data_IF_024982557021
#
_entry.id   IF_024982557021
#
_cell.length_a   1.000
_cell.length_b   1.000
_cell.length_c   1.000
_cell.angle_alpha   90.00
_cell.angle_beta   90.00
_cell.angle_gamma   90.00
#
_symmetry.space_group_name_H-M   'P 1'
#
loop_
_entity.id
_entity.type
_entity.pdbx_description
1 polymer ?
#
# COMPACT_ATOMS: atom_id res chain seq x y z
N UNK A 1 21.44 -1.84 48.96
CA UNK A 1 22.05 -1.00 47.63
C UNK A 1 21.77 -1.88 46.40
N UNK A 2 21.98 -3.27 46.39
CA UNK A 2 21.93 -3.89 44.74
C UNK A 2 21.04 -4.06 44.23
N UNK A 3 19.65 -4.21 45.12
CA UNK A 3 18.64 -4.14 44.38
C UNK A 3 18.32 -2.61 43.47
N UNK A 4 18.81 -1.48 43.54
CA UNK A 4 18.36 -0.22 42.96
C UNK A 4 18.96 -0.23 41.27
N UNK A 5 20.17 -0.96 41.74
CA UNK A 5 21.19 -0.81 40.60
C UNK A 5 20.80 -1.93 39.51
N UNK A 6 19.83 -2.69 39.81
CA UNK A 6 19.72 -2.92 38.47
C UNK A 6 18.43 -2.87 37.71
N UNK A 7 17.41 -1.94 38.47
CA UNK A 7 16.96 -0.88 37.48
C UNK A 7 17.50 -0.16 37.01
N UNK A 8 18.14 0.78 37.37
CA UNK A 8 18.65 1.45 36.27
C UNK A 8 19.44 1.11 35.07
N UNK A 9 19.44 -0.48 35.02
CA UNK A 9 20.67 -0.64 34.13
C UNK A 9 19.43 -1.50 32.94
N UNK A 10 18.35 -1.63 33.39
CA UNK A 10 16.78 -2.21 32.70
C UNK A 10 16.47 -0.58 31.81
N UNK A 11 16.57 0.41 32.43
CA UNK A 11 15.75 1.64 32.06
C UNK A 11 17.03 2.38 31.04
N UNK A 12 18.35 2.19 31.20
CA UNK A 12 19.08 2.17 29.75
C UNK A 12 19.11 1.75 28.63
N UNK A 13 18.57 0.43 28.33
CA UNK A 13 18.38 -0.22 27.76
C UNK A 13 17.11 0.12 26.63
N UNK A 14 16.11 1.09 27.14
CA UNK A 14 14.76 0.99 26.70
C UNK A 14 15.14 2.69 25.90
N UNK A 15 16.11 3.11 25.77
CA UNK A 15 16.33 4.48 25.20
C UNK A 15 16.85 4.47 23.50
N UNK A 16 17.07 3.53 23.63
CA UNK A 16 17.59 3.41 22.06
C UNK A 16 17.09 2.48 20.72
N UNK A 17 15.76 3.14 21.11
CA UNK A 17 14.82 3.12 19.58
C UNK A 17 15.23 4.70 19.40
N UNK A 18 16.22 4.23 18.44
CA UNK A 18 16.87 5.24 16.90
C UNK A 18 15.34 5.05 15.60
N UNK A 19 14.88 5.71 15.73
CA UNK A 19 14.08 5.85 14.33
C UNK A 19 15.02 5.64 13.42
N UNK A 20 15.50 4.32 12.62
CA UNK A 20 15.96 4.20 11.58
C UNK A 20 15.15 4.71 10.11
N UNK A 21 15.13 6.04 10.22
CA UNK A 21 15.12 6.40 8.72
C UNK A 21 15.58 5.44 7.77
N UNK A 22 15.30 4.72 6.88
CA UNK A 22 16.07 4.31 5.91
C UNK A 22 16.84 4.87 5.09
N UNK A 23 18.20 5.68 5.27
CA UNK A 23 18.73 6.63 4.79
C UNK A 23 19.67 5.95 3.76
N UNK A 24 19.58 7.07 2.50
CA UNK A 24 19.96 6.25 1.12
C UNK A 24 22.00 6.11 1.68
N UNK A 25 22.31 5.09 1.42
CA UNK A 25 23.76 5.44 1.66
C UNK A 25 24.42 5.75 0.78
N UNK A 26 25.08 7.31 0.96
CA UNK A 26 25.46 8.29 0.33
C UNK A 26 27.53 7.68 0.35
N UNK A 27 27.39 7.09 0.74
CA UNK A 27 29.00 6.39 0.47
C UNK A 27 29.05 5.02 -0.43
N UNK A 28 28.00 4.88 -1.03
CA UNK A 28 27.93 3.90 -1.82
C UNK A 28 27.46 4.54 -3.86
N UNK A 29 27.68 6.14 -3.46
CA UNK A 29 27.27 6.46 -4.83
C UNK A 29 28.56 7.05 -5.06
N UNK A 30 28.52 7.14 -6.59
CA UNK A 30 29.85 7.33 -7.24
C UNK A 30 29.73 8.71 -7.54
N UNK A 31 30.93 9.81 -7.60
CA UNK A 31 30.84 10.76 -8.00
C UNK A 31 30.30 11.88 -6.77
N UNK A 32 31.77 13.25 -6.38
CA UNK A 32 31.63 13.98 -5.56
C UNK A 32 30.00 14.55 -5.87
N UNK A 33 29.93 15.06 -6.50
CA UNK A 33 28.75 15.81 -6.80
C UNK A 33 27.44 15.14 -6.28
N UNK A 34 27.30 13.63 -6.99
CA UNK A 34 26.47 12.92 -6.84
C UNK A 34 25.87 12.23 -5.52
N UNK A 35 26.96 12.70 -4.48
CA UNK A 35 27.87 11.94 -3.30
C UNK A 35 26.53 13.43 -2.51
N UNK A 36 27.16 14.62 -2.21
CA UNK A 36 26.54 15.40 -2.03
C UNK A 36 25.37 16.03 -2.43
N UNK A 37 24.77 15.66 -3.22
CA UNK A 37 23.58 15.53 -3.71
C UNK A 37 22.50 14.08 -3.07
N UNK A 38 23.30 12.95 -2.19
CA UNK A 38 22.44 12.16 -1.85
C UNK A 38 22.02 12.98 0.30
N UNK A 39 23.27 13.11 0.14
CA UNK A 39 23.61 13.75 1.51
C UNK A 39 22.31 14.98 1.71
N UNK A 40 22.12 15.68 0.94
CA UNK A 40 21.37 17.03 0.90
C UNK A 40 19.51 16.26 0.93
N UNK A 41 19.36 15.20 -0.15
CA UNK A 41 18.61 14.36 -0.09
C UNK A 41 18.34 14.04 0.92
N UNK A 42 18.80 13.19 1.94
CA UNK A 42 18.81 12.81 3.08
C UNK A 42 18.29 14.06 4.41
N UNK A 43 18.65 14.81 4.23
CA UNK A 43 18.42 16.08 4.95
C UNK A 43 17.33 16.75 4.72
N UNK A 44 16.80 16.75 3.38
CA UNK A 44 15.52 16.92 2.93
C UNK A 44 14.58 16.38 3.34
N UNK A 45 14.81 14.66 3.11
CA UNK A 45 13.71 13.54 3.16
C UNK A 45 13.17 14.08 4.62
N UNK A 46 13.94 14.33 5.30
CA UNK A 46 12.98 14.56 6.96
C UNK A 46 11.80 15.24 7.54
N UNK A 47 12.12 16.01 6.45
CA UNK A 47 10.97 17.39 6.41
C UNK A 47 10.43 17.33 5.12
N UNK A 48 9.58 16.08 4.63
CA UNK A 48 8.93 16.15 3.49
C UNK A 48 8.00 16.97 3.48
N UNK A 49 7.96 17.56 2.07
CA UNK A 49 6.50 18.36 2.18
C UNK A 49 6.89 19.78 2.27
N UNK A 50 7.69 20.13 3.62
CA UNK A 50 8.18 21.71 3.41
C UNK A 50 8.82 22.39 2.56
N UNK A 51 8.85 23.32 2.19
CA UNK A 51 9.27 24.76 1.23
C UNK A 51 10.88 23.97 1.55
N UNK A 52 11.89 24.25 2.37
CA UNK A 52 12.72 23.67 2.80
C UNK A 52 13.74 22.22 2.22
N UNK A 53 12.36 21.67 2.22
CA UNK A 53 12.50 20.07 1.77
C UNK A 53 12.43 20.09 0.42
N UNK A 54 11.41 20.25 -0.28
CA UNK A 54 11.37 20.91 -1.90
C UNK A 54 12.70 21.33 -2.53
N UNK A 55 13.02 22.99 -1.27
CA UNK A 55 14.03 23.88 -2.41
C UNK A 55 15.69 22.36 -1.82
N UNK A 56 15.71 21.88 -0.77
CA UNK A 56 16.84 20.35 -1.19
C UNK A 56 16.87 19.46 -2.21
N UNK A 57 15.54 18.88 -2.57
CA UNK A 57 15.65 18.48 -3.55
C UNK A 57 15.89 19.07 -5.18
N UNK A 58 15.40 20.05 -4.85
CA UNK A 58 15.63 21.01 -6.18
C UNK A 58 17.60 20.76 -6.53
N UNK A 59 18.31 21.65 -5.48
CA UNK A 59 19.80 21.02 -5.55
C UNK A 59 20.59 19.77 -5.63
N UNK A 60 19.70 19.14 -4.84
CA UNK A 60 19.94 17.99 -4.99
C UNK A 60 20.29 17.00 -6.51
N UNK A 61 18.97 17.89 -7.45
CA UNK A 61 19.03 17.48 -8.47
C UNK A 61 19.82 18.44 -9.71
N UNK A 62 19.97 19.29 -9.15
CA UNK A 62 21.10 20.31 -9.88
C UNK A 62 22.22 19.83 -9.97
N UNK A 63 23.02 19.17 -9.10
CA UNK A 63 23.87 18.33 -8.54
C UNK A 63 24.14 17.18 -9.10
N UNK A 64 23.10 16.43 -9.23
CA UNK A 64 23.48 15.31 -9.63
C UNK A 64 21.63 14.84 -10.57
N UNK A 65 21.71 15.47 -11.72
CA UNK A 65 20.31 15.36 -12.44
C UNK A 65 20.12 13.98 -12.74
N UNK A 66 20.80 12.95 -12.34
CA UNK A 66 20.36 11.45 -12.84
C UNK A 66 20.06 10.85 -11.33
N UNK A 67 19.81 11.30 -10.35
CA UNK A 67 19.36 11.23 -8.80
C UNK A 67 18.58 10.75 -8.63
N UNK A 68 17.79 9.64 -9.31
CA UNK A 68 16.68 8.96 -9.23
C UNK A 68 15.23 9.65 -8.24
N UNK A 69 15.95 9.17 -6.37
CA UNK A 69 15.61 9.11 -5.83
C UNK A 69 15.05 10.72 -5.10
N UNK A 70 15.78 11.47 -5.33
CA UNK A 70 15.25 13.18 -5.28
C UNK A 70 13.58 13.53 -5.62
N UNK A 71 14.18 12.91 -7.49
CA UNK A 71 12.74 13.38 -8.00
C UNK A 71 11.47 12.58 -7.49
N UNK A 72 11.77 11.31 -7.09
CA UNK A 72 10.59 10.74 -6.30
C UNK A 72 10.40 11.33 -5.12
N UNK A 73 11.13 11.62 -4.06
CA UNK A 73 11.05 12.29 -2.51
C UNK A 73 10.32 13.29 -3.33
N UNK A 74 11.19 13.94 -4.38
CA UNK A 74 10.06 15.47 -4.21
C UNK A 74 8.88 15.46 -5.14
N UNK A 75 8.34 14.10 -5.60
CA UNK A 75 6.74 14.28 -6.33
C UNK A 75 5.63 13.51 -4.97
N UNK A 76 6.57 13.35 -4.14
CA UNK A 76 5.29 13.16 -2.73
C UNK A 76 4.31 13.88 -2.75
N UNK A 77 4.73 15.01 -2.10
CA UNK A 77 3.98 16.19 -1.60
C UNK A 77 3.06 16.61 -2.86
N UNK A 78 3.34 16.56 -4.13
CA UNK A 78 2.11 16.60 -5.08
C UNK A 78 1.20 15.60 -5.23
N UNK A 79 1.63 14.81 -5.09
CA UNK A 79 0.57 13.76 -5.13
C UNK A 79 -0.60 13.47 -4.15
N UNK A 80 -0.30 13.97 -2.67
CA UNK A 80 -0.90 13.91 -1.45
C UNK A 80 -1.72 15.42 -1.49
N UNK A 81 -1.63 16.34 -2.51
CA UNK A 81 -2.02 17.49 -2.58
C UNK A 81 -3.13 17.05 -4.02
N UNK A 82 -3.17 16.38 -4.29
CA UNK A 82 -3.62 16.30 -5.91
C UNK A 82 -3.20 16.78 -7.29
N UNK A 83 -1.95 17.25 -6.80
CA UNK A 83 -1.10 17.94 -7.96
C UNK A 83 -0.43 16.68 -8.84
N UNK A 84 -1.74 16.01 -9.53
CA UNK A 84 -0.92 14.82 -10.47
C UNK A 84 -0.59 15.23 -11.74
N UNK A 85 -0.06 16.16 -12.26
CA UNK A 85 0.43 16.56 -13.16
C UNK A 85 1.89 16.48 -12.72
N UNK A 86 2.25 17.54 -11.69
CA UNK A 86 3.46 17.62 -11.27
C UNK A 86 3.93 16.47 -10.85
N UNK A 87 3.18 15.65 -10.15
CA UNK A 87 3.65 14.90 -9.86
C UNK A 87 3.93 13.54 -10.80
N UNK A 88 3.27 13.06 -11.82
CA UNK A 88 3.77 12.45 -12.95
C UNK A 88 5.02 13.32 -13.79
N UNK A 89 5.08 14.28 -14.14
CA UNK A 89 6.57 14.49 -14.76
C UNK A 89 7.40 14.06 -13.57
N UNK A 90 7.73 14.60 -12.48
CA UNK A 90 8.89 14.21 -11.52
C UNK A 90 8.89 12.45 -11.14
N UNK A 91 8.33 11.84 -11.18
CA UNK A 91 7.97 10.68 -10.94
C UNK A 91 8.16 9.68 -12.08
N UNK A 92 7.64 9.99 -13.48
CA UNK A 92 8.66 9.47 -14.69
C UNK A 92 9.95 9.58 -15.11
N UNK A 93 10.24 10.56 -14.01
CA UNK A 93 11.68 10.96 -14.65
C UNK A 93 12.29 9.72 -13.48
N UNK A 94 12.12 9.58 -12.52
CA UNK A 94 12.81 8.65 -11.60
C UNK A 94 12.59 7.21 -11.66
N UNK A 95 11.54 6.97 -12.74
CA UNK A 95 11.32 6.33 -13.46
C UNK A 95 12.32 5.70 -14.33
N UNK A 96 12.30 6.65 -15.18
CA UNK A 96 13.08 6.72 -16.60
C UNK A 96 14.69 6.24 -15.87
N UNK A 97 15.00 7.14 -14.71
CA UNK A 97 16.80 6.57 -14.26
C UNK A 97 16.35 5.56 -13.15
N UNK A 98 15.75 4.72 -12.52
CA UNK A 98 15.87 3.45 -12.09
C UNK A 98 14.65 3.12 -11.99
N UNK A 99 14.05 2.36 -13.26
CA UNK A 99 13.16 1.13 -13.19
C UNK A 99 12.97 0.74 -12.38
N UNK A 100 14.25 -0.19 -11.79
CA UNK A 100 13.68 -1.19 -10.54
C UNK A 100 13.10 -1.14 -9.35
N UNK A 101 13.71 0.81 -9.33
CA UNK A 101 13.47 1.16 -7.66
C UNK A 101 11.97 1.56 -7.49
N UNK A 102 11.56 2.13 -9.20
CA UNK A 102 10.61 3.29 -8.60
C UNK A 102 9.09 2.93 -9.45
N UNK A 103 8.88 1.70 -10.20
CA UNK A 103 7.95 1.27 -11.05
C UNK A 103 7.10 0.59 -10.18
N UNK A 104 7.41 -0.15 -8.43
CA UNK A 104 6.55 -0.82 -8.02
C UNK A 104 5.63 1.14 -6.90
N UNK A 105 6.12 1.37 -6.80
CA UNK A 105 5.63 2.86 -6.25
C UNK A 105 4.82 3.86 -7.28
N UNK A 106 5.57 3.79 -8.24
CA UNK A 106 4.37 4.68 -9.40
C UNK A 106 2.97 3.72 -9.93
N UNK A 107 3.72 2.50 -9.66
CA UNK A 107 2.40 1.12 -10.29
C UNK A 107 1.29 1.89 -9.17
N UNK A 108 1.67 1.24 -8.24
CA UNK A 108 0.87 1.79 -6.91
C UNK A 108 -0.28 2.95 -6.89
N UNK A 109 1.03 4.08 -6.92
CA UNK A 109 0.02 5.27 -7.12
C UNK A 109 -0.58 5.92 -7.95
N UNK A 110 -0.62 4.91 -9.59
CA UNK A 110 -1.71 5.18 -10.33
C UNK A 110 -3.27 3.96 -9.85
N UNK A 111 -2.72 2.83 -9.14
CA UNK A 111 -3.90 2.19 -8.82
C UNK A 111 -5.24 2.87 -7.80
N UNK A 112 -3.80 3.30 -6.69
CA UNK A 112 -4.47 4.10 -5.41
C UNK A 112 -5.24 5.34 -5.20
N UNK A 113 -4.25 6.36 -6.30
CA UNK A 113 -4.48 7.68 -5.89
C UNK A 113 -5.70 8.12 -7.35
N UNK A 114 -5.08 7.35 -8.44
CA UNK A 114 -5.71 7.79 -9.78
C UNK A 114 -6.65 7.02 -10.45
N UNK A 115 -6.88 5.78 -10.17
CA UNK A 115 -7.49 4.39 -10.74
C UNK A 115 -7.20 4.55 -11.88
N UNK A 116 -5.95 4.79 -12.49
CA UNK A 116 -5.47 4.46 -13.64
C UNK A 116 -5.00 2.81 -13.63
N UNK A 117 -5.78 2.07 -13.45
CA UNK A 117 -5.51 0.52 -13.27
C UNK A 117 -4.88 0.23 -14.07
N UNK A 118 -5.09 0.68 -16.15
CA UNK A 118 -4.00 0.20 -17.06
C UNK A 118 -2.81 0.38 -17.25
N UNK A 119 -2.39 1.60 -16.51
CA UNK A 119 -1.12 1.83 -16.15
C UNK A 119 -0.78 1.41 -15.24
N UNK A 120 -1.36 1.10 -14.11
CA UNK A 120 -0.88 0.33 -12.93
C UNK A 120 -0.65 -1.18 -13.28
N UNK A 121 -1.22 -1.84 -14.27
CA UNK A 121 -0.89 -2.94 -14.67
C UNK A 121 0.75 -2.84 -15.30
N UNK A 122 0.35 -2.12 -16.22
CA UNK A 122 1.89 -1.82 -17.11
C UNK A 122 2.79 -1.82 -16.18
N UNK A 123 3.07 -0.88 -15.41
CA UNK A 123 4.12 -0.77 -14.39
C UNK A 123 4.26 -1.85 -13.42
N UNK A 124 3.71 -2.46 -13.40
CA UNK A 124 3.20 -3.74 -12.26
C UNK A 124 4.24 -5.17 -13.07
N UNK A 125 3.44 -5.24 -14.37
CA UNK A 125 3.96 -6.01 -15.23
C UNK A 125 5.49 -6.28 -15.37
N UNK A 126 5.87 -4.65 -15.98
CA UNK A 126 7.24 -4.32 -15.90
C UNK A 126 8.33 -4.77 -14.91
N UNK A 127 7.96 -4.05 -13.47
CA UNK A 127 8.66 -4.68 -12.24
C UNK A 127 8.66 -6.43 -12.47
N UNK A 128 7.77 -7.05 -13.14
CA UNK A 128 8.41 -8.26 -12.93
C UNK A 128 9.21 -8.49 -13.43
N UNK A 129 9.81 -8.15 -14.23
CA UNK A 129 11.27 -8.42 -14.81
C UNK A 129 12.45 -7.87 -14.26
N UNK A 130 12.20 -7.09 -13.39
CA UNK A 130 13.51 -7.36 -12.04
C UNK A 130 12.97 -8.21 -11.10
N UNK A 131 11.67 -8.44 -10.77
CA UNK A 131 11.57 -9.16 -9.42
C UNK A 131 10.15 -9.90 -9.57
N UNK A 132 10.93 -11.63 -10.46
CA UNK A 132 10.10 -12.04 -10.71
C UNK A 132 9.22 -13.28 -9.80
N UNK A 133 10.00 -13.14 -8.33
CA UNK A 133 9.00 -13.92 -7.26
C UNK A 133 8.76 -13.56 -6.76
N UNK A 134 8.65 -11.99 -6.36
CA UNK A 134 8.15 -11.03 -5.34
C UNK A 134 8.33 -9.18 -5.66
N UNK A 135 6.88 -8.54 -6.13
CA UNK A 135 6.68 -7.58 -6.19
C UNK A 135 6.81 -6.94 -5.48
N UNK A 136 7.22 -6.87 -3.88
CA UNK A 136 7.46 -6.64 -2.64
C UNK A 136 5.78 -5.72 -2.43
N UNK A 137 6.12 -5.09 -1.20
CA UNK A 137 5.08 -4.19 -1.10
C UNK A 137 3.92 -2.94 -1.63
N UNK A 138 3.39 -2.75 -1.28
CA UNK A 138 2.65 -1.12 -1.28
C UNK A 138 3.07 -0.21 -0.34
N UNK A 139 3.56 1.36 -1.14
CA UNK A 139 3.97 2.19 -0.10
C UNK A 139 3.30 2.33 1.29
N UNK A 140 1.81 2.44 1.60
CA UNK A 140 1.62 2.01 2.64
C UNK A 140 1.55 0.62 3.55
N UNK A 141 2.19 -0.14 3.35
CA UNK A 141 2.12 -1.73 3.54
C UNK A 141 0.94 -2.55 3.44
N UNK A 142 0.20 -2.23 3.12
CA UNK A 142 -1.42 -2.92 2.90
C UNK A 142 -1.85 -4.11 2.22
N UNK A 143 -0.82 -3.62 0.94
CA UNK A 143 -0.91 -4.74 0.03
C UNK A 143 -0.09 -5.68 -0.94
N UNK A 144 0.42 -6.90 -0.92
CA UNK A 144 1.51 -7.22 -2.01
C UNK A 144 0.95 -5.81 -3.60
N UNK A 145 2.02 -5.78 -4.39
CA UNK A 145 2.28 -5.48 -5.08
C UNK A 145 1.11 -6.31 -6.61
N UNK A 146 1.54 -7.78 -6.30
CA UNK A 146 0.88 -8.29 -7.29
C UNK A 146 -0.88 -8.77 -6.84
N UNK A 147 -1.29 -8.19 -5.53
CA UNK A 147 -2.69 -8.60 -5.39
C UNK A 147 -3.22 -6.56 -5.52
N UNK A 148 -2.20 -5.88 -5.59
CA UNK A 148 -2.41 -4.75 -6.16
C UNK A 148 -2.71 -4.58 -7.90
N UNK A 149 -1.93 -5.48 -8.82
CA UNK A 149 -2.26 -5.89 -10.18
C UNK A 149 -3.19 -6.78 -9.82
N UNK A 150 -3.88 -7.50 -9.45
CA UNK A 150 -5.08 -8.37 -9.32
C UNK A 150 -6.56 -7.60 -9.37
N UNK A 151 -6.09 -6.59 -8.31
CA UNK A 151 -7.38 -5.58 -8.09
C UNK A 151 -7.47 -4.35 -9.42
N UNK A 152 -6.35 -4.41 -9.87
CA UNK A 152 -6.38 -3.39 -11.03
C UNK A 152 -6.91 -4.16 -12.31
N UNK A 153 -6.98 -5.60 -12.47
CA UNK A 153 -7.64 -6.41 -13.45
C UNK A 153 -9.06 -6.35 -13.14
N UNK A 154 -9.50 -6.86 -11.42
CA UNK A 154 -10.62 -6.82 -11.39
C UNK A 154 -11.63 -5.58 -11.80
N UNK A 155 -10.91 -4.46 -11.63
CA UNK A 155 -11.43 -3.15 -11.75
C UNK A 155 -11.73 -2.37 -13.13
N UNK A 156 -10.86 -3.73 -14.64
CA UNK A 156 -10.89 -3.89 -15.45
C UNK A 156 -12.14 -4.86 -15.89
N UNK A 157 -12.60 -5.27 -15.09
CA UNK A 157 -13.80 -6.34 -15.52
C UNK A 157 -12.91 -7.59 -15.71
N UNK A 158 -11.98 -8.31 -15.57
CA UNK A 158 -10.99 -9.17 -15.90
C UNK A 158 -10.74 -10.42 -14.62
N UNK A 159 -12.40 -10.44 -14.25
CA UNK A 159 -12.36 -10.73 -12.18
C UNK A 159 -11.60 -12.41 -12.24
N UNK A 160 -11.72 -13.66 -12.98
CA UNK A 160 -11.30 -14.57 -13.10
C UNK A 160 -9.11 -14.45 -13.19
N UNK A 161 -8.82 -13.44 -13.95
CA UNK A 161 -7.51 -13.51 -14.28
C UNK A 161 -7.20 -12.91 -12.69
N UNK A 162 -7.50 -11.49 -11.97
CA UNK A 162 -7.95 -11.45 -10.73
C UNK A 162 -7.83 -12.12 -9.78
N UNK A 163 -8.88 -13.25 -9.17
CA UNK A 163 -8.74 -14.42 -8.34
C UNK A 163 -7.61 -14.98 -9.07
N UNK A 164 -7.39 -15.36 -9.93
CA UNK A 164 -6.43 -16.45 -10.09
C UNK A 164 -4.54 -15.77 -9.72
N UNK A 165 -4.79 -14.63 -9.61
CA UNK A 165 -3.59 -13.74 -9.38
C UNK A 165 -3.30 -13.92 -7.84
N UNK A 166 -4.42 -14.22 -7.34
CA UNK A 166 -4.33 -13.51 -5.97
C UNK A 166 -4.43 -14.89 -4.62
N UNK A 167 -5.05 -16.11 -5.94
CA UNK A 167 -4.93 -17.39 -4.94
C UNK A 167 -3.36 -18.15 -5.25
N UNK A 168 -2.71 -17.45 -6.28
CA UNK A 168 -1.21 -17.84 -6.41
C UNK A 168 -0.16 -17.47 -5.39
N UNK A 169 -0.83 -16.37 -4.97
CA UNK A 169 0.30 -15.02 -4.01
C UNK A 169 0.03 -15.92 -3.05
N UNK A 170 -1.34 -16.08 -2.59
CA UNK A 170 -1.70 -16.98 -1.09
C UNK A 170 -1.11 -17.89 -1.04
N UNK A 171 -1.18 -18.31 -1.79
CA UNK A 171 -0.66 -20.16 -1.91
C UNK A 171 0.99 -20.10 -1.86
N UNK A 172 1.64 -19.49 -2.42
CA UNK A 172 3.23 -18.99 -2.07
C UNK A 172 4.09 -19.16 -0.74
N UNK A 173 4.73 -20.14 -0.74
CA UNK A 173 5.60 -20.16 0.14
C UNK A 173 6.34 -19.07 1.05
N UNK A 174 5.62 -19.06 2.14
CA UNK A 174 6.47 -18.09 3.14
C UNK A 174 6.20 -16.78 2.86
N UNK A 175 4.79 -16.35 1.63
CA UNK A 175 4.58 -15.57 1.26
C UNK A 175 3.73 -14.29 2.88
N UNK A 176 4.28 -13.05 3.32
CA UNK A 176 3.59 -12.82 4.62
C UNK A 176 2.77 -11.52 3.87
N UNK A 177 1.01 -12.22 4.28
CA UNK A 177 -0.08 -11.33 3.74
C UNK A 177 -0.48 -10.28 3.68
N UNK A 178 -0.61 -9.57 3.01
CA UNK A 178 -1.22 -8.01 3.37
C UNK A 178 -2.40 -8.18 4.14
N UNK A 179 -2.89 -7.04 4.73
CA UNK A 179 -4.12 -6.89 5.64
C UNK A 179 -5.34 -6.96 5.02
N UNK A 180 -5.47 -7.16 3.68
CA UNK A 180 -7.14 -7.25 3.25
C UNK A 180 -6.82 -7.96 2.09
N UNK A 181 -5.65 -8.79 2.12
CA UNK A 181 -5.76 -10.17 0.59
C UNK A 181 -6.94 -11.08 1.00
N UNK A 182 -7.05 -11.49 1.60
CA UNK A 182 -8.55 -12.43 1.45
C UNK A 182 -9.84 -11.83 1.34
N UNK A 183 -9.94 -10.80 2.15
CA UNK A 183 -11.05 -9.76 1.88
C UNK A 183 -10.79 -9.50 0.17
N UNK A 184 -10.27 -8.95 -0.44
CA UNK A 184 -10.33 -8.42 -1.95
C UNK A 184 -10.60 -9.89 -2.83
N UNK A 185 -10.25 -11.07 -2.34
CA UNK A 185 -10.14 -12.22 -2.88
C UNK A 185 -11.58 -12.90 -3.04
N UNK A 186 -12.29 -12.84 -1.81
CA UNK A 186 -13.27 -12.75 -1.03
C UNK A 186 -14.45 -11.95 -2.25
N UNK A 187 -14.28 -10.53 -2.18
CA UNK A 187 -14.90 -9.51 -2.78
C UNK A 187 -14.89 -10.00 -4.60
N UNK A 188 -13.72 -10.26 -4.64
CA UNK A 188 -13.29 -10.87 -6.18
C UNK A 188 -14.43 -11.84 -6.84
N UNK A 189 -14.56 -12.92 -5.90
CA UNK A 189 -15.24 -14.07 -5.89
C UNK A 189 -16.92 -13.97 -5.81
N UNK A 190 -17.18 -12.80 -4.68
CA UNK A 190 -18.42 -12.33 -4.82
C UNK A 190 -19.04 -12.21 -6.19
N UNK A 191 -18.36 -10.93 -6.42
CA UNK A 191 -18.57 -10.36 -8.09
C UNK A 191 -18.37 -11.59 -8.92
N UNK A 192 -18.30 -12.68 -9.15
CA UNK A 192 -18.37 -13.40 -10.16
C UNK A 192 -19.35 -14.60 -9.62
N UNK A 193 -20.08 -14.72 -8.36
CA UNK A 193 -21.49 -14.72 -8.25
C UNK A 193 -20.68 -16.58 -7.52
N UNK A 194 -19.70 -16.88 -6.72
CA UNK A 194 -19.16 -17.88 -6.35
C UNK A 194 -19.28 -17.56 -5.45
N UNK A 195 -20.45 -18.21 -4.37
CA UNK A 195 -20.78 -16.95 -2.95
C UNK A 195 -20.12 -17.87 -2.12
N UNK A 196 -19.75 -19.52 -2.36
CA UNK A 196 -19.26 -20.81 -1.50
C UNK A 196 -17.48 -20.24 -0.87
N UNK A 197 -16.78 -19.45 -2.30
CA UNK A 197 -15.68 -19.10 -2.36
C UNK A 197 -15.60 -17.99 -1.53
N UNK A 198 -16.11 -17.57 -1.85
CA UNK A 198 -16.47 -15.37 -1.28
C UNK A 198 -16.81 -15.71 0.38
N UNK A 199 -17.49 -16.58 1.00
CA UNK A 199 -17.36 -17.01 2.25
C UNK A 199 -16.06 -17.48 2.92
N UNK A 200 -15.76 -18.73 2.24
CA UNK A 200 -14.29 -18.88 2.70
C UNK A 200 -13.30 -18.26 3.07
N UNK A 201 -13.64 -16.83 1.88
CA UNK A 201 -12.19 -15.52 1.98
C UNK A 201 -12.19 -14.84 2.69
N UNK A 202 -13.76 -14.57 3.11
CA UNK A 202 -14.19 -13.47 3.97
C UNK A 202 -14.10 -14.46 5.86
N UNK A 203 -14.21 -15.92 6.20
CA UNK A 203 -13.74 -16.69 7.34
C UNK A 203 -12.69 -16.34 7.26
N UNK A 204 -11.15 -16.59 6.24
CA UNK A 204 -10.19 -16.43 6.35
C UNK A 204 -9.46 -15.05 7.04
N UNK A 205 -10.36 -14.09 6.16
CA UNK A 205 -10.12 -12.74 7.11
C UNK A 205 -10.52 -12.03 8.32
N UNK A 206 -11.74 -12.91 8.58
CA UNK A 206 -12.26 -12.53 10.18
C UNK A 206 -11.62 -13.16 10.83
N UNK A 207 -10.25 -14.25 10.82
CA UNK A 207 -9.28 -15.42 11.62
C UNK A 207 -8.34 -14.01 11.85
N UNK A 208 -7.67 -13.54 10.66
CA UNK A 208 -6.51 -12.52 10.72
C UNK A 208 -6.98 -11.29 11.49
N UNK A 209 -7.88 -10.50 11.00
CA UNK A 209 -8.42 -9.66 11.32
C UNK A 209 -9.87 -8.88 10.88
N UNK A 210 -10.92 -8.74 11.54
CA UNK A 210 -12.25 -8.69 10.95
C UNK A 210 -12.56 -6.95 11.19
N UNK A 211 -13.70 -6.30 9.95
CA UNK A 211 -14.02 -4.98 9.97
C UNK A 211 -15.08 -5.31 9.34
N UNK A 212 -15.35 -3.87 8.95
CA UNK A 212 -17.18 -3.94 8.69
C UNK A 212 -17.50 -3.90 7.53
N UNK A 213 -16.36 -3.75 6.28
CA UNK A 213 -16.42 -4.37 5.09
C UNK A 213 -16.53 -5.77 4.78
N UNK A 214 -15.84 -6.81 5.56
CA UNK A 214 -15.90 -7.64 5.82
C UNK A 214 -17.25 -8.55 5.77
N UNK A 215 -17.84 -8.15 7.23
CA UNK A 215 -19.08 -8.61 8.21
C UNK A 215 -20.23 -8.28 6.52
N UNK A 216 -20.04 -6.57 5.97
CA UNK A 216 -21.32 -6.62 5.54
C UNK A 216 -20.78 -7.57 4.24
N UNK A 217 -20.23 -7.87 3.78
CA UNK A 217 -19.93 -8.87 2.50
C UNK A 217 -20.56 -10.01 2.83
N UNK A 218 -20.08 -10.97 4.24
CA UNK A 218 -20.91 -11.93 4.31
C UNK A 218 -22.15 -12.04 4.75
N UNK A 219 -22.59 -10.95 5.57
CA UNK A 219 -24.08 -10.61 5.65
C UNK A 219 -24.98 -10.23 3.79
N UNK A 220 -24.31 -9.78 3.02
CA UNK A 220 -24.68 -9.98 1.40
C UNK A 220 -24.82 -10.78 0.78
N UNK A 221 -23.85 -11.89 1.20
CA UNK A 221 -24.43 -13.49 0.71
C UNK A 221 -25.45 -14.29 1.29
N UNK A 222 -25.52 -14.01 2.85
CA UNK A 222 -26.39 -14.64 3.61
C UNK A 222 -27.67 -14.43 3.09
N UNK A 223 -27.98 -13.19 2.98
CA UNK A 223 -29.37 -12.07 2.26
C UNK A 223 -29.76 -13.01 0.58
N UNK A 224 -28.35 -13.22 -0.20
CA UNK A 224 -28.92 -13.66 -1.40
C UNK A 224 -29.16 -15.10 -1.16
N UNK A 225 -28.35 -15.82 -0.48
CA UNK A 225 -28.92 -17.40 0.01
C UNK A 225 -29.95 -17.38 0.43
N UNK A 226 -31.21 -16.36 0.70
CA UNK A 226 -32.27 -16.27 1.25
C UNK A 226 -31.94 -17.13 3.48
N UNK A 227 -30.99 -16.64 3.69
CA UNK A 227 -30.60 -17.13 5.59
C UNK A 227 -30.20 -15.75 5.71
N UNK A 228 -30.68 -16.36 6.88
CA UNK A 228 -30.58 -15.05 8.29
C UNK A 228 -29.41 -14.07 8.33
N UNK A 229 -29.48 -12.70 7.84
CA UNK A 229 -28.26 -11.97 7.84
C UNK A 229 -28.52 -10.30 8.44
N UNK A 230 -29.54 -10.31 9.31
CA UNK A 230 -29.64 -9.24 10.56
C UNK A 230 -28.88 -9.16 11.18
N UNK A 231 -28.22 -10.11 12.26
CA UNK A 231 -27.39 -9.70 13.01
C UNK A 231 -25.90 -9.54 12.19
N UNK A 232 -25.58 -10.25 11.35
CA UNK A 232 -24.14 -10.12 10.36
C UNK A 232 -24.70 -8.21 9.85
N UNK A 233 -25.26 -7.47 9.44
CA UNK A 233 -26.17 -6.50 9.39
C UNK A 233 -25.51 -5.65 10.50
N UNK A 234 -26.02 -6.05 11.64
CA UNK A 234 -26.30 -4.77 12.65
C UNK A 234 -24.56 -5.13 13.13
N UNK A 235 -24.02 -5.92 13.25
CA UNK A 235 -22.23 -6.44 13.93
C UNK A 235 -21.92 -5.41 12.71
N UNK A 236 -21.55 -5.36 11.62
CA UNK A 236 -21.34 -4.59 10.57
C UNK A 236 -21.74 -2.85 10.76
N UNK A 237 -22.80 -2.71 11.30
CA UNK A 237 -22.79 -1.65 11.60
C UNK A 237 -22.35 -0.86 12.81
N UNK A 238 -22.30 -2.01 13.71
CA UNK A 238 -21.74 -1.64 15.50
C UNK A 238 -20.23 -1.80 15.17
N UNK A 239 -19.48 -2.60 14.02
CA UNK A 239 -18.17 -2.71 13.79
C UNK A 239 -17.33 -0.94 13.32
N UNK A 240 -18.40 -0.40 11.78
CA UNK A 240 -18.07 0.50 11.30
C UNK A 240 -18.06 1.81 12.06
N UNK A 241 -19.32 2.10 13.54
CA UNK A 241 -19.64 3.03 14.25
C UNK A 241 -18.56 2.88 15.04
N UNK A 242 -17.74 1.74 15.75
CA UNK A 242 -16.29 1.77 16.34
C UNK A 242 -14.74 2.15 15.48
N UNK A 243 -15.25 2.01 14.48
CA UNK A 243 -14.35 2.81 13.26
C UNK A 243 -13.45 1.38 12.86
N UNK A 244 -13.70 0.54 13.24
CA UNK A 244 -12.95 -0.62 12.54
C UNK A 244 -13.31 -1.02 10.89
N UNK A 245 -12.52 -0.44 10.08
CA UNK A 245 -12.96 -0.29 8.99
C UNK A 245 -11.96 0.08 7.84
N UNK A 246 -11.74 0.14 6.70
CA UNK A 246 -10.73 0.18 5.72
C UNK A 246 -10.43 1.86 5.31
N UNK A 247 -9.20 2.17 6.04
CA UNK A 247 -9.01 3.51 6.48
C UNK A 247 -7.67 3.98 5.77
N UNK A 248 -7.37 4.94 4.77
CA UNK A 248 -6.64 5.53 4.16
C UNK A 248 -6.51 7.15 4.45
N UNK A 249 -5.41 7.70 4.86
CA UNK A 249 -5.22 8.98 5.16
C UNK A 249 -5.49 9.93 4.16
N UNK A 250 -5.20 9.36 2.57
CA UNK A 250 -5.44 10.34 1.54
C UNK A 250 -6.01 10.04 0.59
N UNK A 251 -6.48 8.60 0.59
CA UNK A 251 -7.33 8.27 -0.56
C UNK A 251 -8.58 7.19 0.28
N UNK A 252 -9.29 6.65 -0.54
CA UNK A 252 -10.01 5.73 -0.16
C UNK A 252 -9.80 4.37 -0.81
N UNK A 253 -9.38 3.06 -0.14
CA UNK A 253 -9.26 1.55 -0.35
C UNK A 253 -10.20 1.21 -1.90
N UNK A 254 -9.77 -0.26 -2.35
CA UNK A 254 -10.32 0.03 -3.18
C UNK A 254 -11.70 -1.69 -2.78
N UNK A 255 -12.71 -1.64 -3.06
CA UNK A 255 -13.45 -2.35 -2.45
C UNK A 255 -14.42 -1.66 -1.23
N UNK A 256 -14.20 -0.09 -0.69
CA UNK A 256 -14.30 0.34 0.04
C UNK A 256 -15.70 0.58 0.28
N UNK A 257 -16.63 0.71 1.64
CA UNK A 257 -18.21 -0.19 2.21
C UNK A 257 -18.44 1.12 2.67
N UNK A 258 -19.14 2.36 2.65
CA UNK A 258 -19.65 2.93 3.40
C UNK A 258 -20.86 2.79 4.34
N UNK A 259 -20.82 3.30 5.46
CA UNK A 259 -22.16 3.33 6.61
C UNK A 259 -23.38 3.11 5.79
N UNK A 260 -23.90 4.10 5.06
CA UNK A 260 -25.21 3.98 4.29
C UNK A 260 -25.39 2.56 3.15
N UNK A 261 -24.83 2.39 2.54
CA UNK A 261 -24.39 0.42 1.78
C UNK A 261 -24.78 -0.24 3.12
N UNK A 262 -24.33 0.00 4.15
CA UNK A 262 -24.33 -1.49 5.18
C UNK A 262 -25.83 -0.83 6.08
N UNK A 263 -26.45 0.14 5.62
CA UNK A 263 -27.66 0.83 6.27
C UNK A 263 -28.80 -0.18 5.14
N UNK A 264 -28.56 0.00 3.93
CA UNK A 264 -29.60 0.04 2.78
C UNK A 264 -29.56 -2.08 2.36
N UNK A 265 -28.50 -2.64 3.11
CA UNK A 265 -28.79 -3.97 3.00
C UNK A 265 -30.03 -4.84 3.52
#
# INVERSE_FOLDING_TARGET
MEKFQRYYLSFLLLIVYTNTIAQVNCNAIEGEDCKKACELYNLASDFQGYRASQEGFDKAIELCPDFANAYMEKAVPYLKNGDFVTWKGLIDKAVALDPKMHLGYRGWCKFQFLRDYSGAILDLETLKKYYPEDLGRSQNGDYNLSVVKAMSYSALGQKEKAAGIIERQLATRGYVKGMFDHYQLGVTYFELGKYDKALENFEQQSKEYDFAENIYFKSKVSKIRNKDYLDLKTLALQTYDEGKTMKDVYTHHFNKIYRKQIEEL
#
